data_IF_306010378181
#
_entry.id   IF_306010378181
#
_cell.length_a   1.000
_cell.length_b   1.000
_cell.length_c   1.000
_cell.angle_alpha   90.00
_cell.angle_beta   90.00
_cell.angle_gamma   90.00
#
_symmetry.space_group_name_H-M   'P 1'
#
loop_
_entity.id
_entity.type
_entity.pdbx_description
1 polymer ?
#
# COMPACT_ATOMS: atom_id res chain seq x y z
N UNK A 1 14.88 -49.63 6.53
CA UNK A 1 15.54 -48.41 5.50
C UNK A 1 13.85 -47.60 5.42
N UNK A 2 12.29 -48.10 5.68
CA UNK A 2 11.29 -47.43 5.50
C UNK A 2 11.20 -46.59 6.41
N UNK A 3 11.22 -47.30 7.14
CA UNK A 3 11.08 -46.00 8.98
C UNK A 3 12.45 -44.71 8.82
N UNK A 4 13.27 -44.73 8.13
CA UNK A 4 14.25 -43.35 7.75
C UNK A 4 13.55 -42.80 6.55
N UNK A 5 12.63 -43.54 5.68
CA UNK A 5 12.24 -42.82 4.08
C UNK A 5 11.13 -42.23 5.06
N UNK A 6 10.58 -43.10 5.85
CA UNK A 6 8.69 -41.77 6.41
C UNK A 6 9.44 -40.68 6.81
N UNK A 7 10.71 -41.23 8.12
CA UNK A 7 10.99 -39.74 8.78
C UNK A 7 11.05 -38.19 7.46
N UNK A 8 11.91 -38.67 6.39
CA UNK A 8 12.39 -37.86 6.08
C UNK A 8 11.17 -37.17 4.97
N UNK A 9 9.92 -38.06 4.30
CA UNK A 9 8.88 -37.35 4.16
C UNK A 9 8.17 -35.99 5.25
N UNK A 10 8.05 -37.24 6.80
CA UNK A 10 7.57 -36.19 7.76
C UNK A 10 8.09 -34.74 7.79
N UNK A 11 9.15 -34.84 7.58
CA UNK A 11 10.34 -33.88 7.99
C UNK A 11 10.23 -32.95 6.97
N UNK A 12 10.10 -33.34 5.51
CA UNK A 12 10.27 -32.38 4.58
C UNK A 12 8.73 -31.52 4.15
N UNK A 13 7.34 -32.58 4.46
CA UNK A 13 6.05 -32.12 4.87
C UNK A 13 6.12 -31.13 6.11
N UNK A 14 6.56 -31.09 7.33
CA UNK A 14 6.94 -30.11 8.43
C UNK A 14 8.00 -29.13 8.32
N UNK A 15 8.60 -29.19 7.52
CA UNK A 15 9.78 -28.06 6.39
C UNK A 15 8.84 -27.35 6.13
N UNK A 16 8.12 -28.33 4.62
CA UNK A 16 7.57 -27.12 3.85
C UNK A 16 6.41 -26.37 4.44
N UNK A 17 5.38 -26.96 5.51
CA UNK A 17 4.46 -26.64 5.70
C UNK A 17 5.02 -25.08 6.84
N UNK A 18 6.20 -25.49 7.41
CA UNK A 18 6.72 -24.17 8.21
C UNK A 18 6.91 -22.83 7.46
N UNK A 19 7.78 -23.45 6.64
CA UNK A 19 7.88 -22.89 5.20
C UNK A 19 6.93 -21.65 4.65
N UNK A 20 6.06 -21.98 4.31
CA UNK A 20 4.57 -21.60 4.06
C UNK A 20 4.32 -20.70 5.29
N UNK A 21 3.78 -20.63 6.18
CA UNK A 21 3.59 -19.98 7.71
C UNK A 21 5.21 -18.96 7.73
N UNK A 22 6.00 -19.07 7.79
CA UNK A 22 7.34 -17.95 7.63
C UNK A 22 7.44 -17.72 6.28
N UNK A 23 6.70 -17.62 5.64
CA UNK A 23 6.77 -17.30 4.27
C UNK A 23 6.13 -15.66 4.19
N UNK A 24 6.42 -14.34 4.25
CA UNK A 24 5.21 -13.45 4.30
C UNK A 24 4.03 -12.93 3.37
N UNK A 25 4.83 -12.64 1.96
CA UNK A 25 3.92 -13.55 0.75
C UNK A 25 3.34 -14.30 0.70
N UNK A 26 3.52 -15.21 1.13
CA UNK A 26 2.36 -16.44 0.78
C UNK A 26 1.73 -16.67 2.12
N UNK A 27 1.79 -16.16 3.61
CA UNK A 27 1.16 -16.34 4.21
C UNK A 27 0.28 -14.98 4.16
N UNK A 28 0.49 -13.61 3.22
CA UNK A 28 -0.41 -12.92 3.31
C UNK A 28 -1.15 -13.64 1.83
N UNK A 29 -1.33 -14.14 1.10
CA UNK A 29 -2.17 -14.81 0.04
C UNK A 29 -2.80 -15.95 0.61
N UNK A 30 -2.39 -16.59 1.70
CA UNK A 30 -3.14 -17.33 3.03
C UNK A 30 -4.32 -16.88 3.46
N UNK A 31 -3.89 -15.38 3.90
CA UNK A 31 -5.02 -15.20 4.93
C UNK A 31 -6.16 -14.06 3.87
N UNK A 32 -5.53 -13.85 2.46
CA UNK A 32 -6.35 -13.21 1.74
C UNK A 32 -7.12 -13.94 0.86
N UNK A 33 -7.21 -15.21 1.09
CA UNK A 33 -7.84 -16.21 0.30
C UNK A 33 -8.94 -16.70 1.61
N UNK A 34 -8.20 -16.40 2.83
CA UNK A 34 -9.23 -17.71 4.11
C UNK A 34 -10.77 -17.14 3.88
N UNK A 35 -10.69 -16.23 3.46
CA UNK A 35 -12.22 -15.54 3.82
C UNK A 35 -12.73 -15.13 5.01
N UNK A 36 -11.75 -15.11 6.00
CA UNK A 36 -11.70 -14.22 6.80
C UNK A 36 -12.49 -12.82 6.77
N UNK A 37 -13.66 -12.90 7.21
CA UNK A 37 -13.94 -10.75 7.32
C UNK A 37 -13.23 -10.16 8.09
N UNK A 38 -12.90 -9.04 6.89
CA UNK A 38 -12.04 -8.19 7.58
C UNK A 38 -12.11 -6.75 7.04
N UNK A 39 -13.63 -6.35 7.85
CA UNK A 39 -13.81 -5.00 7.28
C UNK A 39 -12.57 -3.98 6.98
N UNK A 40 -11.79 -3.53 8.18
CA UNK A 40 -10.98 -2.75 8.58
C UNK A 40 -10.26 -2.80 7.14
N UNK A 41 -9.45 -3.67 6.92
CA UNK A 41 -8.91 -4.28 5.57
C UNK A 41 -9.47 -3.68 4.20
N UNK A 42 -10.41 -3.97 4.12
CA UNK A 42 -11.50 -4.03 3.33
C UNK A 42 -11.47 -2.68 2.75
N UNK A 43 -12.10 -1.85 3.78
CA UNK A 43 -12.66 -0.48 3.59
C UNK A 43 -11.37 0.47 3.55
N UNK A 44 -10.54 0.34 4.20
CA UNK A 44 -9.22 1.23 4.03
C UNK A 44 -7.97 0.91 2.74
N UNK A 45 -8.68 -0.27 2.03
CA UNK A 45 -8.16 -0.35 0.77
C UNK A 45 -8.83 0.96 -0.49
N UNK A 46 -9.80 1.23 -0.22
CA UNK A 46 -10.46 2.71 -0.66
C UNK A 46 -9.46 4.01 -0.06
N UNK A 47 -8.71 4.20 -1.39
CA UNK A 47 -7.87 5.52 -0.82
C UNK A 47 -8.76 7.02 -0.60
N UNK A 48 -9.60 7.25 -0.66
CA UNK A 48 -9.93 8.54 -0.16
C UNK A 48 -10.57 7.98 1.35
N UNK A 49 -11.01 6.67 1.74
CA UNK A 49 -11.65 6.80 2.71
C UNK A 49 -10.41 6.58 4.09
N UNK A 50 -9.10 5.72 3.68
CA UNK A 50 -8.00 5.84 3.92
C UNK A 50 -7.49 7.02 4.50
N UNK A 51 -7.88 8.11 3.60
CA UNK A 51 -7.47 9.20 3.57
C UNK A 51 -8.02 10.25 5.08
N UNK A 52 -9.11 10.07 4.93
CA UNK A 52 -9.66 10.49 5.90
C UNK A 52 -9.72 9.87 7.42
N UNK A 53 -9.49 8.67 6.78
CA UNK A 53 -8.93 8.05 8.60
C UNK A 53 -7.88 8.25 8.97
N UNK A 54 -6.88 8.69 8.16
CA UNK A 54 -5.27 9.16 8.69
C UNK A 54 -5.46 10.47 9.36
N UNK A 55 -6.22 11.18 8.71
CA UNK A 55 -6.16 12.45 9.28
C UNK A 55 -6.77 12.66 10.19
N UNK A 56 -7.66 11.53 10.62
CA UNK A 56 -8.14 11.50 12.18
C UNK A 56 -7.61 10.90 13.26
N UNK A 57 -6.57 10.33 12.65
CA UNK A 57 -5.14 9.72 13.23
C UNK A 57 -3.91 10.38 13.39
N UNK A 58 -3.99 11.73 13.48
CA UNK A 58 -2.76 12.46 13.00
C UNK A 58 -2.20 12.51 11.91
N UNK A 59 -2.27 12.12 10.94
CA UNK A 59 -1.27 11.85 9.30
C UNK A 59 -2.14 13.52 8.80
N UNK A 60 -1.03 14.13 7.89
CA UNK A 60 -1.29 15.03 6.57
C UNK A 60 -2.22 14.03 6.00
N UNK A 61 -2.94 14.55 5.01
CA UNK A 61 -3.39 14.17 3.53
C UNK A 61 -3.36 15.46 2.53
N UNK A 62 -2.88 14.58 1.30
CA UNK A 62 -3.08 15.59 0.10
C UNK A 62 -4.58 16.15 0.10
N UNK A 63 -4.25 17.44 -0.16
CA UNK A 63 -6.10 18.36 -0.11
C UNK A 63 -6.42 17.52 -1.31
N UNK A 64 -7.57 16.91 -1.20
CA UNK A 64 -8.39 16.44 -2.23
C UNK A 64 -9.47 17.36 -3.02
N UNK A 65 -9.19 17.51 -4.51
CA UNK A 65 -9.26 18.58 -5.27
C UNK A 65 -10.71 18.33 -5.18
N UNK A 66 -11.17 16.77 -6.31
CA UNK A 66 -12.42 16.15 -6.73
C UNK A 66 -12.61 14.62 -6.11
N UNK A 67 -13.55 14.34 -6.22
CA UNK A 67 -14.51 12.75 -5.86
C UNK A 67 -15.24 12.54 -6.83
N UNK A 68 -14.74 11.39 -8.02
CA UNK A 68 -15.90 11.42 -8.85
C UNK A 68 -16.21 9.98 -8.93
N UNK A 69 -17.31 9.49 -9.48
CA UNK A 69 -17.72 7.96 -9.53
C UNK A 69 -17.30 7.53 -10.81
N UNK A 70 -17.24 8.37 -12.41
CA UNK A 70 -16.63 8.19 -13.21
C UNK A 70 -15.91 9.48 -14.04
N UNK A 71 -14.72 8.31 -15.20
CA UNK A 71 -13.91 9.19 -15.70
C UNK A 71 -14.06 10.01 -16.13
N UNK A 72 -15.64 10.74 -17.53
CA UNK A 72 -15.54 11.89 -17.66
C UNK A 72 -16.43 12.80 -16.60
N UNK A 73 -16.49 12.80 -15.74
CA UNK A 73 -16.58 13.85 -14.45
C UNK A 73 -15.32 13.98 -14.38
N UNK A 74 -14.19 13.84 -14.37
CA UNK A 74 -12.85 14.42 -14.15
C UNK A 74 -12.62 16.07 -14.80
N UNK A 75 -12.35 16.76 -13.97
CA UNK A 75 -12.13 18.34 -14.45
C UNK A 75 -10.83 18.60 -14.39
N UNK A 76 -10.03 18.69 -15.30
CA UNK A 76 -8.63 18.81 -15.22
C UNK A 76 -8.03 20.63 -15.42
N UNK A 77 -8.65 21.41 -14.68
CA UNK A 77 -8.03 22.60 -14.36
C UNK A 77 -7.16 23.08 -13.06
N UNK A 78 -6.43 21.94 -12.45
CA UNK A 78 -5.13 21.91 -11.86
C UNK A 78 -3.71 21.95 -12.63
N UNK A 79 -2.83 22.87 -11.89
CA UNK A 79 -1.45 22.65 -12.81
C UNK A 79 -0.77 21.45 -12.72
N UNK A 80 -0.82 21.11 -11.03
CA UNK A 80 -0.13 19.71 -10.58
C UNK A 80 -1.45 19.13 -10.06
N UNK A 81 -1.53 18.11 -10.25
CA UNK A 81 -2.59 17.18 -9.60
C UNK A 81 -2.17 15.53 -9.59
N UNK A 82 -2.44 14.82 -8.68
CA UNK A 82 -2.63 13.24 -9.09
C UNK A 82 -3.46 12.93 -9.40
N UNK A 83 -4.23 12.12 -10.01
CA UNK A 83 -5.59 11.31 -10.19
C UNK A 83 -5.35 10.03 -10.53
N UNK A 84 -5.89 9.15 -9.55
CA UNK A 84 -5.82 7.90 -9.36
C UNK A 84 -7.26 7.36 -9.07
N UNK A 85 -7.58 6.10 -9.45
CA UNK A 85 -8.86 5.38 -9.05
C UNK A 85 -8.72 5.37 -7.30
N UNK A 86 -9.76 5.15 -6.80
CA UNK A 86 -9.86 4.84 -4.89
C UNK A 86 -9.50 3.44 -4.99
N UNK A 87 -9.86 2.79 -5.41
CA UNK A 87 -9.95 1.12 -5.40
C UNK A 87 -8.90 0.16 -6.22
N UNK A 88 -7.51 0.92 -7.03
CA UNK A 88 -7.12 0.22 -7.23
C UNK A 88 -5.30 -0.09 -7.09
N UNK A 89 -5.15 -1.48 -6.89
CA UNK A 89 -3.30 -1.20 -6.67
C UNK A 89 -2.55 -1.16 -7.81
N UNK A 90 -0.81 -1.47 -7.62
CA UNK A 90 0.18 -1.66 -8.03
C UNK A 90 -0.09 -0.18 -9.80
N UNK A 91 -0.38 0.84 -9.00
CA UNK A 91 -0.25 2.39 -9.53
C UNK A 91 -0.97 2.04 -10.75
N UNK A 92 -1.57 1.20 -10.93
CA UNK A 92 -2.74 1.35 -12.48
C UNK A 92 -4.30 2.07 -12.12
N UNK A 93 -3.69 2.95 -13.52
CA UNK A 93 -4.53 3.73 -13.69
C UNK A 93 -4.20 5.30 -12.48
N UNK A 94 -2.94 5.40 -12.32
CA UNK A 94 -2.05 6.51 -11.30
C UNK A 94 -1.16 8.11 -12.25
N UNK A 95 -2.11 8.54 -12.32
CA UNK A 95 -0.83 9.99 -13.20
C UNK A 95 -0.70 11.21 -12.36
N UNK A 96 0.50 11.09 -12.09
CA UNK A 96 1.47 12.45 -11.35
C UNK A 96 1.32 13.49 -12.77
N UNK A 97 0.77 14.34 -12.24
CA UNK A 97 0.67 15.57 -13.62
C UNK A 97 1.19 16.56 -12.77
N UNK A 98 2.13 17.15 -13.39
CA UNK A 98 3.37 18.42 -13.00
C UNK A 98 3.04 19.28 -14.67
N UNK A 99 3.03 20.30 -14.36
CA UNK A 99 3.00 21.35 -15.45
C UNK A 99 2.63 20.74 -17.11
N UNK A 100 1.07 20.05 -16.50
CA UNK A 100 0.37 19.67 -17.79
C UNK A 100 1.50 18.26 -18.39
N UNK A 101 2.14 18.22 -17.80
CA UNK A 101 2.98 16.73 -18.35
C UNK A 101 2.59 15.58 -17.20
N UNK A 102 2.76 14.36 -17.47
CA UNK A 102 2.34 13.18 -16.76
C UNK A 102 4.89 12.82 -16.12
N UNK A 103 4.73 12.76 -15.18
CA UNK A 103 5.85 12.96 -14.38
C UNK A 103 7.13 11.70 -14.80
N UNK A 104 6.03 10.32 -15.18
CA UNK A 104 6.66 8.94 -15.11
C UNK A 104 6.99 9.00 -16.48
N UNK A 105 6.26 10.19 -17.37
CA UNK A 105 6.31 9.05 -18.72
C UNK A 105 6.88 10.60 -19.37
N UNK A 106 7.05 11.34 -19.11
CA UNK A 106 7.63 12.95 -19.44
C UNK A 106 6.62 12.98 -20.82
N UNK A 107 5.08 12.77 -20.90
CA UNK A 107 4.64 13.06 -22.05
C UNK A 107 3.62 14.00 -21.72
N UNK A 108 2.92 14.98 -22.51
CA UNK A 108 2.11 16.01 -22.55
C UNK A 108 0.39 15.36 -21.83
N UNK A 109 0.02 15.91 -21.46
CA UNK A 109 -1.14 15.82 -21.06
C UNK A 109 -2.65 15.78 -21.91
N UNK A 110 -3.06 14.47 -22.55
CA UNK A 110 -4.12 14.23 -23.20
C UNK A 110 -5.18 13.76 -22.05
N UNK A 111 -6.25 14.87 -22.30
CA UNK A 111 -7.41 14.44 -21.35
C UNK A 111 -8.36 13.56 -21.49
N UNK A 112 -8.53 13.48 -23.01
CA UNK A 112 -9.62 12.33 -23.60
C UNK A 112 -9.07 11.30 -23.84
N UNK A 113 -7.34 10.69 -23.89
CA UNK A 113 -6.79 9.74 -23.94
C UNK A 113 -6.72 9.46 -22.40
N UNK A 114 -6.42 9.76 -21.70
CA UNK A 114 -6.51 9.65 -20.07
C UNK A 114 -7.75 9.19 -19.83
N UNK A 115 -9.04 10.06 -19.97
CA UNK A 115 -10.36 9.49 -19.36
C UNK A 115 -10.45 7.85 -20.11
N UNK A 116 -10.34 7.56 -22.06
CA UNK A 116 -10.09 6.19 -22.17
C UNK A 116 -9.45 5.12 -21.74
N UNK A 117 -8.53 5.68 -21.27
CA UNK A 117 -7.50 4.64 -20.70
C UNK A 117 -8.12 4.61 -19.38
N UNK A 118 -8.50 4.97 -18.85
CA UNK A 118 -9.49 4.71 -17.13
C UNK A 118 -10.73 3.97 -17.36
N UNK A 119 -11.31 4.13 -18.57
CA UNK A 119 -12.73 3.61 -18.95
C UNK A 119 -12.06 2.27 -19.50
N UNK A 120 -10.92 1.83 -20.24
CA UNK A 120 -10.74 0.55 -20.51
C UNK A 120 -10.24 -0.25 -19.92
N UNK A 121 -9.56 0.69 -18.58
CA UNK A 121 -8.75 -0.51 -17.34
C UNK A 121 -10.01 -0.74 -16.20
N UNK A 122 -11.15 0.16 -16.07
CA UNK A 122 -12.48 -0.65 -15.57
C UNK A 122 -13.28 -2.08 -16.20
N UNK A 123 -13.22 -2.02 -17.61
CA UNK A 123 -13.93 -2.34 -18.61
C UNK A 123 -12.97 -3.77 -18.71
N UNK A 124 -11.73 -4.05 -18.16
CA UNK A 124 -10.78 -5.18 -18.16
C UNK A 124 -10.32 -6.02 -16.90
N UNK A 125 -11.07 -5.37 -15.80
CA UNK A 125 -10.88 -5.58 -14.39
C UNK A 125 -11.62 -6.79 -14.32
N UNK A 126 -11.48 -7.96 -14.38
CA UNK A 126 -13.13 -9.03 -14.12
C UNK A 126 -13.62 -8.52 -12.60
N UNK A 127 -14.61 -8.88 -12.82
CA UNK A 127 -15.57 -8.84 -11.57
C UNK A 127 -15.74 -9.61 -10.45
N UNK A 128 -14.99 -10.80 -10.67
CA UNK A 128 -14.82 -11.74 -9.67
C UNK A 128 -13.81 -11.23 -8.54
N UNK A 129 -12.59 -10.80 -9.33
CA UNK A 129 -11.95 -9.95 -8.01
C UNK A 129 -12.68 -9.09 -7.04
N UNK A 130 -13.62 -8.54 -7.30
CA UNK A 130 -14.39 -7.48 -6.52
C UNK A 130 -15.47 -8.17 -5.90
N UNK A 131 -15.96 -9.31 -6.41
CA UNK A 131 -17.38 -10.41 -5.63
C UNK A 131 -16.77 -11.11 -4.74
N UNK A 132 -16.11 -11.39 -4.26
CA UNK A 132 -15.39 -12.35 -3.03
C UNK A 132 -15.53 -10.73 -1.78
N UNK A 133 -15.10 -9.93 -1.98
CA UNK A 133 -14.43 -9.04 -0.86
C UNK A 133 -16.32 -8.31 -0.68
N UNK A 134 -17.40 -7.93 -1.77
CA UNK A 134 -18.43 -7.68 -2.25
C UNK A 134 -19.75 -8.91 -1.39
N UNK A 135 -19.45 -10.27 -1.73
CA UNK A 135 -20.45 -10.73 -1.24
C UNK A 135 -20.33 -11.17 0.66
N UNK A 136 -19.12 -10.56 1.55
CA UNK A 136 -18.86 -11.01 2.48
C UNK A 136 -19.37 -10.12 3.59
N UNK A 137 -19.48 -8.45 3.38
CA UNK A 137 -19.80 -7.36 3.88
C UNK A 137 -20.85 -6.89 3.05
N UNK A 138 -21.86 -7.28 2.54
CA UNK A 138 -22.87 -6.40 2.09
C UNK A 138 -22.56 -5.23 1.50
N UNK A 139 -21.58 -4.48 1.67
CA UNK A 139 -20.94 -3.16 0.91
C UNK A 139 -20.52 -3.03 -0.07
N UNK A 140 -20.64 -2.43 -1.33
CA UNK A 140 -20.40 -2.37 -2.61
C UNK A 140 -19.26 -1.33 -2.24
N UNK A 141 -17.97 -1.73 -2.87
CA UNK A 141 -16.94 -0.87 -2.88
C UNK A 141 -16.74 0.36 -3.76
N UNK A 142 -16.76 1.03 -3.05
CA UNK A 142 -16.99 2.27 -4.39
C UNK A 142 -15.70 2.83 -5.30
N UNK A 143 -16.14 2.29 -6.29
CA UNK A 143 -14.98 2.45 -7.79
C UNK A 143 -15.18 3.69 -8.16
N UNK A 144 -14.37 4.68 -7.65
CA UNK A 144 -13.93 6.27 -8.43
C UNK A 144 -13.07 6.25 -8.46
N UNK A 145 -12.90 7.86 -8.61
CA UNK A 145 -11.68 8.36 -8.78
C UNK A 145 -11.45 9.86 -8.45
N UNK A 146 -9.94 9.74 -7.79
CA UNK A 146 -9.77 11.22 -6.50
C UNK A 146 -8.49 11.80 -7.40
N UNK A 147 -8.68 13.09 -7.41
CA UNK A 147 -7.79 13.93 -7.93
C UNK A 147 -7.61 14.85 -6.73
N UNK A 148 -6.33 14.57 -6.83
CA UNK A 148 -5.49 15.54 -5.56
C UNK A 148 -3.72 16.28 -5.93
N UNK A 149 -3.96 17.08 -4.27
CA UNK A 149 -2.44 17.87 -4.51
C UNK A 149 -1.53 16.66 -4.87
N UNK A 150 -0.53 17.52 -5.80
CA UNK A 150 0.65 16.50 -5.75
C UNK A 150 1.31 16.95 -5.20
N UNK A 151 1.87 16.49 -4.17
CA UNK A 151 3.26 16.23 -3.28
C UNK A 151 4.33 16.33 -3.60
N UNK A 152 5.36 18.16 -3.50
CA UNK A 152 6.40 17.90 -4.26
C UNK A 152 7.22 18.48 -2.73
N UNK A 153 8.61 18.28 -2.77
CA UNK A 153 9.40 18.71 -1.86
C UNK A 153 10.07 20.11 -2.22
N UNK A 154 10.89 20.30 -1.14
CA UNK A 154 11.44 21.70 -0.72
C UNK A 154 12.38 22.27 -2.70
N UNK A 155 12.94 20.89 -3.11
CA UNK A 155 13.52 21.19 -4.39
C UNK A 155 12.80 21.06 -5.64
N UNK A 156 11.29 21.40 -5.42
CA UNK A 156 10.13 21.25 -6.65
C UNK A 156 10.10 19.66 -6.93
N UNK A 157 10.56 18.21 -6.40
CA UNK A 157 10.45 16.94 -6.80
C UNK A 157 9.64 16.34 -5.92
N UNK A 158 8.87 15.06 -6.50
CA UNK A 158 8.07 14.29 -6.08
C UNK A 158 8.81 13.70 -5.30
N UNK A 159 8.55 13.58 -3.48
CA UNK A 159 9.41 12.95 -2.24
C UNK A 159 9.30 11.34 -2.09
N UNK A 160 10.42 10.82 -1.87
CA UNK A 160 10.62 9.83 -1.49
C UNK A 160 9.91 9.20 -0.63
N UNK A 161 9.16 7.95 -1.14
CA UNK A 161 8.35 7.22 -0.58
C UNK A 161 8.80 6.60 0.97
N UNK A 162 8.30 6.45 1.65
CA UNK A 162 9.02 5.68 2.77
C UNK A 162 7.66 4.66 3.63
N UNK A 163 7.81 3.61 3.11
CA UNK A 163 7.55 2.02 3.47
C UNK A 163 7.33 1.48 4.72
N UNK A 164 6.96 1.94 5.67
CA UNK A 164 6.79 1.89 7.13
C UNK A 164 6.16 0.28 7.23
N UNK A 165 6.93 -0.93 7.95
CA UNK A 165 5.97 -2.41 7.91
C UNK A 165 5.89 -2.30 9.48
N UNK A 166 4.77 -2.36 10.12
CA UNK A 166 3.97 -2.71 11.64
C UNK A 166 3.59 -3.73 11.48
N UNK A 167 3.80 -4.31 12.55
CA UNK A 167 3.25 -5.68 13.30
C UNK A 167 2.89 -5.25 14.63
N UNK A 168 1.87 -6.18 14.73
CA UNK A 168 1.93 -5.91 16.53
C UNK A 168 2.06 -4.44 17.31
N UNK A 169 1.28 -3.52 16.33
CA UNK A 169 1.67 -1.73 16.91
C UNK A 169 3.39 -1.44 16.53
N UNK A 170 4.01 -2.58 16.21
CA UNK A 170 5.37 -1.98 16.16
C UNK A 170 6.41 -1.76 14.89
N UNK A 171 6.60 -0.85 14.23
CA UNK A 171 7.50 -0.49 13.19
C UNK A 171 8.64 -1.63 13.17
N UNK A 172 8.82 -1.87 12.36
CA UNK A 172 10.24 -3.18 12.12
C UNK A 172 11.30 -2.65 10.96
N UNK A 173 10.64 -2.19 9.93
CA UNK A 173 11.33 -2.01 8.58
C UNK A 173 10.81 -0.70 8.47
N UNK A 174 12.03 -0.28 7.38
CA UNK A 174 11.33 0.72 6.43
C UNK A 174 11.63 0.59 5.07
N UNK A 175 11.13 0.79 4.34
CA UNK A 175 11.79 0.79 2.96
C UNK A 175 11.72 2.08 2.27
N UNK A 176 12.64 2.70 1.93
CA UNK A 176 12.95 4.08 1.19
C UNK A 176 12.92 4.00 0.03
N UNK A 177 12.01 4.34 -0.14
CA UNK A 177 11.97 3.97 -2.36
C UNK A 177 11.74 5.24 -3.14
N UNK A 178 12.66 5.05 -3.98
CA UNK A 178 13.00 6.58 -4.86
C UNK A 178 13.53 6.01 -5.95
N UNK A 179 14.05 7.03 -6.93
CA UNK A 179 13.84 6.98 -8.73
C UNK A 179 13.19 6.22 -9.36
N UNK A 180 12.30 6.62 -8.96
CA UNK A 180 10.88 5.60 -9.62
C UNK A 180 11.03 5.98 -11.13
N UNK A 181 11.03 5.00 -12.25
CA UNK A 181 10.93 5.25 -13.55
C UNK A 181 10.77 4.14 -14.20
N UNK A 182 9.83 4.53 -15.42
CA UNK A 182 9.90 3.58 -16.71
C UNK A 182 10.11 3.23 -17.11
N UNK A 183 11.11 1.96 -17.50
CA UNK A 183 12.32 1.38 -18.77
C UNK A 183 11.82 0.53 -19.33
N UNK A 184 11.13 0.52 -20.50
CA UNK A 184 10.62 -0.49 -21.66
C UNK A 184 9.23 -1.24 -21.22
N UNK A 185 8.61 -0.42 -20.78
CA UNK A 185 7.18 -0.24 -20.08
C UNK A 185 7.19 -1.12 -18.60
N UNK A 186 8.21 -1.68 -17.92
CA UNK A 186 8.54 -1.60 -16.72
C UNK A 186 8.52 -0.96 -15.43
N UNK A 187 8.17 -0.83 -14.70
CA UNK A 187 8.39 0.13 -13.43
C UNK A 187 9.93 -0.22 -12.75
N UNK A 188 10.66 0.69 -12.79
CA UNK A 188 11.63 0.41 -12.49
C UNK A 188 12.01 1.23 -10.83
N UNK A 189 13.11 0.90 -9.49
CA UNK A 189 12.85 2.00 -8.55
C UNK A 189 14.21 1.64 -7.60
N UNK A 190 15.02 2.43 -7.12
CA UNK A 190 15.77 2.22 -6.14
C UNK A 190 14.98 2.34 -4.65
N UNK A 191 15.50 1.20 -3.75
CA UNK A 191 15.24 1.08 -2.31
C UNK A 191 16.09 0.39 -1.23
N UNK A 192 16.18 2.00 -0.55
CA UNK A 192 16.89 1.48 0.82
C UNK A 192 15.86 0.82 2.20
N UNK A 193 16.89 -0.37 2.16
CA UNK A 193 16.22 -0.84 3.77
C UNK A 193 16.58 -0.64 4.88
N UNK A 194 15.86 0.05 5.99
CA UNK A 194 16.27 0.50 7.11
C UNK A 194 15.33 -0.12 8.52
N UNK A 195 16.34 -0.78 9.40
CA UNK A 195 15.56 -1.11 10.90
C UNK A 195 14.66 0.42 11.42
N UNK A 196 14.31 -0.58 12.53
CA UNK A 196 13.60 0.67 13.21
C UNK A 196 14.07 2.06 13.47
N UNK A 197 15.60 2.25 13.92
CA UNK A 197 16.63 2.37 14.51
C UNK A 197 17.14 3.44 13.19
N UNK A 198 16.35 3.76 12.37
CA UNK A 198 17.11 3.87 10.85
C UNK A 198 18.47 3.51 9.99
N UNK A 199 18.74 2.09 10.73
CA UNK A 199 19.89 1.45 10.52
C UNK A 199 19.87 0.92 9.42
N UNK A 200 20.77 1.19 7.79
CA UNK A 200 20.54 1.22 6.85
C UNK A 200 20.63 -1.19 6.86
N UNK A 201 20.15 -1.89 6.38
CA UNK A 201 20.40 -3.69 6.62
C UNK A 201 21.33 -3.76 5.48
N UNK A 202 21.93 -4.04 5.51
CA UNK A 202 23.45 -4.81 4.99
C UNK A 202 22.25 -6.15 4.41
N UNK A 203 21.73 -6.97 4.44
CA UNK A 203 20.95 -8.13 3.62
C UNK A 203 19.53 -7.53 2.78
N UNK A 204 20.65 -8.06 1.32
CA UNK A 204 19.26 -7.95 0.40
C UNK A 204 17.87 -8.27 0.62
N UNK A 205 17.13 -7.49 0.64
CA UNK A 205 15.17 -7.63 1.23
C UNK A 205 14.81 -7.51 -0.05
N UNK A 206 14.95 -6.99 -0.81
CA UNK A 206 14.01 -7.20 -2.27
C UNK A 206 15.11 -7.43 -3.53
N UNK A 207 14.07 -8.45 -4.37
CA UNK A 207 15.19 -8.85 -6.07
C UNK A 207 15.75 -8.07 -6.81
N UNK A 208 15.22 -6.40 -7.10
CA UNK A 208 15.63 -5.80 -7.96
C UNK A 208 15.54 -4.35 -7.35
N UNK A 209 16.22 -3.49 -7.46
CA UNK A 209 16.43 -2.21 -7.15
C UNK A 209 16.93 -1.93 -5.78
N UNK A 210 17.39 -3.41 -4.82
CA UNK A 210 18.37 -2.97 -3.58
C UNK A 210 19.48 -2.01 -3.84
N UNK A 211 19.28 -1.16 -3.08
CA UNK A 211 20.73 -0.42 -2.04
C UNK A 211 21.09 -0.21 -1.07
N UNK A 212 22.19 -0.46 -0.65
CA UNK A 212 22.91 -0.25 0.37
C UNK A 212 23.83 0.96 0.85
N UNK A 213 23.39 2.05 1.35
CA UNK A 213 23.29 3.14 1.64
C UNK A 213 23.14 3.86 3.43
N UNK A 214 23.92 4.30 3.89
CA UNK A 214 23.59 5.35 4.77
C UNK A 214 22.64 6.43 4.56
N UNK A 215 21.99 6.54 5.16
CA UNK A 215 20.94 7.78 4.70
C UNK A 215 20.67 8.72 6.27
N UNK A 216 20.66 10.34 5.60
CA UNK A 216 20.33 11.07 7.00
C UNK A 216 18.94 10.41 7.24
N UNK A 217 18.97 10.60 8.94
CA UNK A 217 17.69 10.60 9.97
C UNK A 217 16.94 11.81 9.55
N UNK A 218 15.57 11.43 9.48
CA UNK A 218 14.72 12.90 9.54
C UNK A 218 14.89 13.60 10.83
N UNK A 219 15.02 14.49 11.09
CA UNK A 219 15.05 15.36 12.50
C UNK A 219 13.51 15.10 13.28
N UNK A 220 12.54 14.98 12.02
CA UNK A 220 11.21 14.15 13.13
C UNK A 220 10.57 12.89 13.35
N UNK A 221 12.41 12.02 12.82
CA UNK A 221 11.82 10.83 13.06
C UNK A 221 11.19 10.10 14.42
N UNK A 222 11.61 10.54 15.35
CA UNK A 222 10.40 9.91 16.65
C UNK A 222 9.33 10.19 16.52
N UNK A 223 8.81 11.54 15.83
CA UNK A 223 7.25 11.41 15.61
C UNK A 223 7.16 10.39 14.34
N UNK A 224 7.38 10.25 13.09
CA UNK A 224 7.14 9.11 12.04
C UNK A 224 7.25 7.76 13.17
N UNK A 225 7.75 7.71 13.91
CA UNK A 225 7.77 6.37 14.70
C UNK A 225 6.58 6.53 15.63
N UNK A 226 6.34 7.28 16.27
CA UNK A 226 5.19 7.06 17.36
C UNK A 226 4.03 7.27 16.76
N UNK A 227 4.18 7.87 15.25
CA UNK A 227 2.54 8.08 14.74
C UNK A 227 1.87 6.95 13.66
N UNK A 228 3.05 6.09 12.99
CA UNK A 228 3.11 4.79 12.39
C UNK A 228 2.81 3.84 13.48
N UNK A 229 3.01 3.76 14.88
CA UNK A 229 3.14 2.69 15.40
C UNK A 229 1.78 2.89 16.10
N UNK A 230 1.24 4.29 16.28
CA UNK A 230 -0.02 4.28 17.13
C UNK A 230 -1.15 4.08 16.33
N UNK A 231 -0.85 3.97 14.47
CA UNK A 231 -1.63 3.80 13.72
C UNK A 231 -1.88 1.82 13.56
N UNK A 232 -0.69 1.42 13.66
CA UNK A 232 -0.33 -0.37 14.23
C UNK A 232 -1.27 -1.05 15.19
N UNK A 233 -1.45 -0.29 16.35
CA UNK A 233 -2.28 -0.11 17.84
C UNK A 233 -3.43 -0.28 17.27
N UNK A 234 -3.84 1.19 16.90
CA UNK A 234 -5.00 1.23 16.20
C UNK A 234 -5.85 -0.08 15.36
N UNK A 235 -4.91 -0.14 14.42
CA UNK A 235 -5.84 -1.45 13.49
C UNK A 235 -5.46 -2.55 13.69
N UNK A 236 -4.54 -3.25 14.91
CA UNK A 236 -4.35 -4.18 15.71
C UNK A 236 -4.23 -5.05 14.73
N UNK A 237 -3.26 -4.82 13.46
CA UNK A 237 -3.21 -5.96 12.57
C UNK A 237 -1.47 -5.46 11.56
N UNK A 238 -1.18 -6.38 11.11
CA UNK A 238 -0.17 -6.04 10.02
C UNK A 238 -0.69 -5.21 9.03
N UNK A 239 0.15 -4.18 9.12
CA UNK A 239 -0.14 -2.95 7.75
C UNK A 239 1.22 -2.55 7.31
N UNK A 240 1.55 -2.46 6.10
CA UNK A 240 2.76 -1.49 5.55
C UNK A 240 1.44 -0.50 5.51
N UNK A 241 2.63 0.92 6.35
CA UNK A 241 1.78 2.27 6.16
C UNK A 241 3.02 3.00 5.08
N UNK A 242 2.44 3.81 4.15
CA UNK A 242 3.41 4.24 3.21
C UNK A 242 3.41 5.74 3.48
N UNK A 243 4.37 6.56 3.72
CA UNK A 243 4.37 7.79 3.94
C UNK A 243 5.39 8.94 3.26
N UNK A 244 4.87 9.76 2.95
CA UNK A 244 5.59 11.07 2.78
C UNK A 244 5.98 11.90 3.50
N UNK A 245 7.57 12.12 3.51
CA UNK A 245 7.61 13.27 4.76
C UNK A 245 8.21 14.37 3.51
N UNK A 246 7.70 15.71 4.14
CA UNK A 246 7.76 16.86 3.52
C UNK A 246 7.83 18.23 4.77
N UNK A 247 8.98 18.71 5.58
CA UNK A 247 9.80 19.45 5.54
C UNK A 247 8.81 18.84 7.49
N UNK A 248 7.95 19.19 8.35
CA UNK A 248 7.24 18.98 9.43
C UNK A 248 6.00 17.92 9.38
N UNK A 249 5.67 17.71 8.11
CA UNK A 249 4.27 16.83 7.75
C UNK A 249 4.76 15.33 7.40
N UNK A 250 4.16 14.63 7.87
CA UNK A 250 4.21 13.32 7.97
C UNK A 250 2.36 13.18 7.02
N UNK A 251 2.82 13.09 5.48
CA UNK A 251 1.75 12.62 4.29
C UNK A 251 1.49 11.10 4.56
N UNK A 252 -0.10 10.70 5.14
CA UNK A 252 -0.38 9.20 3.98
C UNK A 252 -0.65 8.93 2.97
N UNK A 253 0.40 7.94 1.88
CA UNK A 253 -0.03 7.53 1.06
C UNK A 253 -0.74 6.87 0.97
N UNK A 254 -0.59 5.45 1.64
CA UNK A 254 -1.44 4.37 1.48
C UNK A 254 -1.24 3.69 2.68
N UNK A 255 -2.71 2.40 2.56
CA UNK A 255 -2.26 1.45 4.07
C UNK A 255 -2.20 0.11 3.04
N UNK A 256 -1.17 -0.69 2.99
CA UNK A 256 -1.06 -1.61 2.41
C UNK A 256 -1.01 -3.08 3.23
N UNK A 257 -2.52 -3.84 3.35
CA UNK A 257 -2.31 -4.88 4.42
C UNK A 257 -1.37 -6.17 4.00
N UNK A 258 -1.66 -6.36 2.46
CA UNK A 258 -0.97 -7.67 1.67
C UNK A 258 0.09 -6.90 0.50
N UNK A 259 1.38 -7.79 0.63
CA UNK A 259 1.96 -7.15 -0.60
C UNK A 259 2.63 -8.09 -1.02
N UNK A 260 1.84 -8.71 -2.41
CA UNK A 260 1.62 -9.61 -3.51
C UNK A 260 2.92 -9.32 -4.28
N UNK A 261 3.22 -7.92 -4.22
CA UNK A 261 4.22 -8.33 -5.62
C UNK A 261 5.43 -9.52 -6.10
N UNK A 262 5.88 -10.39 -4.93
CA UNK A 262 6.62 -11.25 -5.34
C UNK A 262 7.68 -10.71 -5.34
N UNK A 263 7.83 -9.36 -4.50
CA UNK A 263 9.46 -8.52 -4.79
C UNK A 263 10.35 -8.60 -3.82
N UNK A 264 9.97 -9.64 -2.13
CA UNK A 264 11.06 -9.82 -1.91
C UNK A 264 11.70 -11.01 -1.69
N UNK A 265 12.96 -11.14 -1.08
CA UNK A 265 13.97 -12.44 -1.37
C UNK A 265 13.68 -13.22 0.05
N UNK A 266 14.09 -14.74 -0.30
CA UNK A 266 13.97 -15.24 0.65
C UNK A 266 14.11 -14.55 2.04
N UNK A 267 14.99 -14.34 2.05
CA UNK A 267 15.81 -13.72 3.64
C UNK A 267 14.22 -12.91 4.30
N UNK A 268 13.83 -11.77 3.26
CA UNK A 268 13.08 -10.71 3.30
C UNK A 268 12.14 -11.45 4.15
N UNK A 269 11.38 -12.45 2.90
CA UNK A 269 10.11 -12.98 3.46
C UNK A 269 9.94 -13.69 4.54
N UNK A 270 11.12 -14.44 5.28
CA UNK A 270 11.38 -15.33 6.07
C UNK A 270 11.06 -13.87 7.30
N UNK A 271 11.82 -12.79 7.49
CA UNK A 271 12.08 -12.65 8.72
C UNK A 271 10.43 -11.78 8.69
N UNK A 272 9.84 -10.80 7.99
CA UNK A 272 8.52 -10.96 8.12
C UNK A 272 7.88 -11.48 8.43
N UNK A 273 7.55 -12.44 7.74
CA UNK A 273 6.46 -13.44 7.77
C UNK A 273 6.78 -14.47 9.85
N UNK A 274 7.97 -14.39 9.80
CA UNK A 274 8.35 -14.70 11.64
C UNK A 274 7.61 -13.73 12.44
N UNK A 275 8.06 -12.47 12.19
CA UNK A 275 7.49 -11.43 12.79
C UNK A 275 6.35 -11.27 13.10
N UNK A 276 5.17 -11.28 11.68
CA UNK A 276 3.81 -11.24 11.49
C UNK A 276 3.10 -12.78 12.50
N UNK A 277 3.62 -13.98 12.40
CA UNK A 277 3.13 -15.06 13.01
C UNK A 277 3.70 -14.89 14.77
N UNK A 278 4.60 -14.23 15.44
CA UNK A 278 4.97 -13.95 16.64
C UNK A 278 3.93 -12.69 17.00
N UNK A 279 3.44 -11.86 16.22
CA UNK A 279 2.34 -10.38 16.07
C UNK A 279 1.06 -10.93 15.43
N UNK A 280 0.16 -11.89 15.61
CA UNK A 280 -1.08 -11.76 14.76
C UNK A 280 -1.74 -11.15 15.38
N UNK A 281 -2.64 -11.03 13.61
CA UNK A 281 -4.02 -10.05 13.61
C UNK A 281 -5.03 -10.16 14.09
N UNK A 282 -5.47 -9.05 15.08
CA UNK A 282 -6.89 -9.45 15.66
C UNK A 282 -8.25 -8.82 14.32
N UNK A 283 -8.49 -9.76 13.90
CA UNK A 283 -9.43 -10.33 12.78
C UNK A 283 -10.77 -9.47 13.01
N UNK A 284 -11.02 -9.53 14.54
CA UNK A 284 -12.28 -9.36 14.96
C UNK A 284 -12.89 -8.10 15.49
N UNK A 285 -11.39 -7.48 15.61
CA UNK A 285 -11.86 -5.84 15.67
C UNK A 285 -12.10 -5.41 14.70
N UNK A 286 -12.75 -4.02 14.84
CA UNK A 286 -13.10 -3.31 13.87
C UNK A 286 -13.58 -1.80 14.43
N UNK A 287 -12.50 -0.92 13.64
CA UNK A 287 -13.05 0.80 14.61
C UNK A 287 -14.39 1.00 14.08
N UNK A 288 -14.98 1.44 14.45
CA UNK A 288 -16.57 1.59 14.56
C UNK A 288 -16.16 3.36 14.04
N UNK A 289 -14.90 4.04 14.23
CA UNK A 289 -15.47 5.24 13.44
C UNK A 289 -14.97 5.50 11.88
N UNK A 290 -14.47 3.94 11.22
CA UNK A 290 -14.56 3.44 9.73
C UNK A 290 -15.84 3.79 9.06
N UNK A 291 -17.10 3.33 9.92
CA UNK A 291 -18.45 2.93 9.46
C UNK A 291 -18.64 4.46 9.12
N UNK A 292 -18.49 5.28 9.63
CA UNK A 292 -18.57 7.16 9.98
C UNK A 292 -18.20 7.63 8.67
N UNK A 293 -16.94 7.19 7.55
CA UNK A 293 -16.38 7.81 7.05
C UNK A 293 -16.74 7.12 5.69
N UNK A 294 -17.75 5.95 5.32
CA UNK A 294 -18.43 5.74 4.09
C UNK A 294 -19.12 6.74 4.01
N UNK A 295 -18.77 7.43 2.61
CA UNK A 295 -19.52 8.97 2.08
C UNK A 295 -21.26 8.05 1.90
N UNK A 296 -22.46 9.16 1.75
CA UNK A 296 -23.19 7.97 1.43
C UNK A 296 -24.25 7.91 -0.12
N UNK A 297 -22.70 8.25 -0.95
CA UNK A 297 -23.22 8.49 -2.24
C UNK A 297 -22.45 7.01 -2.38
N UNK A 298 -21.54 6.11 -1.43
CA UNK A 298 -21.24 4.49 -1.72
C UNK A 298 -22.53 3.65 -0.91
N UNK A 299 -23.18 4.34 -0.85
CA UNK A 299 -24.70 3.14 -0.67
C UNK A 299 -25.61 3.76 -1.62
N UNK A 300 -25.51 4.11 -3.06
CA UNK A 300 -26.69 4.28 -3.67
C UNK A 300 -26.71 3.06 -4.85
N UNK A 301 -27.58 2.25 -4.39
CA UNK A 301 -27.92 1.37 -5.50
C UNK A 301 -27.49 1.66 -6.85
N UNK A 302 -27.04 0.79 -7.81
CA UNK A 302 -27.21 1.13 -9.02
C UNK A 302 -28.51 0.94 -10.17
#
# INVERSE_FOLDING_TARGET
MYILFFLIIIFLILFKLNWYYTNFEYYGLIIKNSHIPDFTRWILSDKFIAKEYAKLNGFDVPKTYQLVKFPHQIKFNYKNFVLKPTDLCDSAGVYLIKDNKNTLTNKVVDKQKIIQELQNLRSSIKTEYYMHEYMYNGLIPFSGYIVEELLLDENNNIPCDLKCYVFGGKLHYIAKTYNRRIINGEQKFDSIWLDRNWEPIKTKMIKKGYVYQEIKKPINYQKIVMLVENMGKILRRHCRIDIYVINDKIYLGEFTFFCGARIHTFICNYKLGKIWLDNPDDYHYEDKRLKKLVPNFYNIPN
#
